data_IF_553459147723
#
_entry.id   IF_553459147723
#
_cell.length_a   1.000
_cell.length_b   1.000
_cell.length_c   1.000
_cell.angle_alpha   90.00
_cell.angle_beta   90.00
_cell.angle_gamma   90.00
#
_symmetry.space_group_name_H-M   'P 1'
#
loop_
_entity.id
_entity.type
_entity.pdbx_description
1 polymer ?
#
# COMPACT_ATOMS: atom_id res chain seq x y z
N UNK A 1 -12.66 -4.16 1.65
CA UNK A 1 -11.99 -4.67 0.05
C UNK A 1 -12.90 -4.65 -1.30
N UNK A 2 -14.03 -4.81 -1.43
CA UNK A 2 -15.03 -5.00 -2.21
C UNK A 2 -14.73 -3.75 -3.77
N UNK A 3 -14.36 -2.55 -3.11
CA UNK A 3 -14.05 -1.54 -4.09
C UNK A 3 -12.95 -1.85 -4.51
N UNK A 4 -11.88 -2.27 -4.19
CA UNK A 4 -10.46 -2.24 -4.73
C UNK A 4 -10.86 -3.85 -5.65
N UNK A 5 -11.47 -4.41 -5.16
CA UNK A 5 -11.40 -5.39 -6.11
C UNK A 5 -12.17 -5.20 -7.43
N UNK A 6 -13.50 -4.24 -6.99
CA UNK A 6 -14.49 -3.87 -8.47
C UNK A 6 -13.60 -2.92 -9.08
N UNK A 7 -12.42 -2.15 -8.77
CA UNK A 7 -11.80 -1.21 -9.47
C UNK A 7 -10.75 -1.91 -10.44
N UNK A 8 -10.68 -2.76 -9.72
CA UNK A 8 -9.16 -4.06 -10.73
C UNK A 8 -10.12 -4.26 -11.60
N UNK A 9 -10.99 -4.57 -11.53
CA UNK A 9 -12.36 -5.52 -12.70
C UNK A 9 -12.48 -4.32 -13.71
N UNK A 10 -12.74 -3.01 -13.22
CA UNK A 10 -13.06 -1.99 -14.13
C UNK A 10 -11.69 -1.80 -14.89
N UNK A 11 -10.63 -1.34 -14.35
CA UNK A 11 -9.54 -1.90 -15.19
C UNK A 11 -8.99 -2.13 -16.12
N UNK A 12 -8.84 -3.61 -15.21
CA UNK A 12 -8.86 -5.08 -16.79
C UNK A 12 -10.59 -4.56 -17.36
N UNK A 13 -10.95 -4.36 -17.47
CA UNK A 13 -12.09 -3.75 -18.98
C UNK A 13 -12.03 -3.21 -19.55
N UNK A 14 -11.64 -1.91 -19.22
CA UNK A 14 -11.11 -0.50 -19.30
C UNK A 14 -10.06 -0.74 -20.51
N UNK A 15 -8.73 -1.80 -19.77
CA UNK A 15 -7.40 -1.93 -20.66
C UNK A 15 -7.70 -3.15 -21.66
N UNK A 16 -8.24 -3.75 -21.37
CA UNK A 16 -7.96 -5.20 -21.68
C UNK A 16 -6.57 -6.01 -21.04
N UNK A 17 -6.37 -5.48 -20.07
CA UNK A 17 -4.86 -6.08 -19.36
C UNK A 17 -5.48 -6.03 -18.27
N UNK A 18 -5.14 -7.20 -17.29
CA UNK A 18 -5.11 -7.73 -16.07
C UNK A 18 -4.28 -6.75 -15.05
N UNK A 19 -4.22 -6.43 -13.46
CA UNK A 19 -3.49 -5.62 -12.71
C UNK A 19 -1.84 -6.40 -13.10
N UNK A 20 -1.93 -7.79 -13.17
CA UNK A 20 -0.61 -7.69 -13.38
C UNK A 20 0.33 -7.51 -14.37
N UNK A 21 -0.17 -7.31 -15.22
CA UNK A 21 0.03 -6.99 -16.68
C UNK A 21 0.40 -5.40 -16.45
N UNK A 22 -0.74 -4.61 -16.18
CA UNK A 22 -0.64 -3.39 -15.67
C UNK A 22 0.42 -2.71 -14.87
N UNK A 23 0.38 -3.51 -13.18
CA UNK A 23 1.46 -3.12 -12.41
C UNK A 23 2.68 -3.39 -13.35
N UNK A 24 3.20 -4.11 -14.12
CA UNK A 24 4.44 -5.09 -14.67
C UNK A 24 4.65 -3.79 -15.35
N UNK A 25 3.99 -3.27 -16.87
CA UNK A 25 4.31 -2.47 -17.69
C UNK A 25 4.16 -0.73 -17.16
N UNK A 26 2.87 -0.52 -16.45
CA UNK A 26 3.12 0.96 -15.88
C UNK A 26 4.38 1.31 -14.50
N UNK A 27 4.52 0.06 -13.93
CA UNK A 27 5.68 0.77 -12.47
C UNK A 27 6.70 -0.68 -12.49
N UNK A 28 6.30 -1.59 -12.88
CA UNK A 28 7.39 -2.53 -11.61
C UNK A 28 8.74 -2.48 -13.24
N UNK A 29 8.02 -2.23 -14.55
CA UNK A 29 9.51 -2.94 -15.56
C UNK A 29 9.95 -1.14 -15.51
N UNK A 30 9.31 -0.13 -15.50
CA UNK A 30 9.82 1.46 -15.39
C UNK A 30 10.90 1.74 -14.26
N UNK A 31 10.47 1.27 -12.85
CA UNK A 31 11.16 1.88 -11.76
C UNK A 31 12.28 0.21 -11.44
N UNK A 32 12.42 -0.51 -12.31
CA UNK A 32 13.08 -1.61 -12.14
C UNK A 32 12.95 -2.34 -10.86
N UNK A 33 11.86 -2.63 -10.92
CA UNK A 33 10.94 -3.51 -9.08
C UNK A 33 11.18 -4.95 -9.80
N UNK A 34 11.90 -5.38 -9.87
CA UNK A 34 12.60 -7.25 -10.39
C UNK A 34 11.95 -8.16 -9.66
N UNK A 35 11.07 -7.59 -8.31
CA UNK A 35 10.93 -8.76 -7.12
C UNK A 35 9.51 -8.91 -6.76
N UNK A 36 8.84 -7.64 -7.68
CA UNK A 36 7.54 -6.83 -6.94
C UNK A 36 6.41 -7.68 -8.17
N UNK A 37 4.72 -8.21 -7.88
CA UNK A 37 3.60 -9.00 -8.43
C UNK A 37 3.04 -9.54 -8.04
N UNK A 38 2.47 -10.47 -8.48
CA UNK A 38 1.64 -11.32 -8.07
C UNK A 38 1.92 -12.75 -8.60
N UNK A 39 1.94 -13.84 -7.65
CA UNK A 39 1.99 -15.14 -8.30
C UNK A 39 3.31 -15.13 -8.26
N UNK A 40 4.02 -15.10 -7.00
CA UNK A 40 5.90 -15.36 -7.38
C UNK A 40 6.62 -16.27 -7.77
N UNK A 41 6.17 -16.95 -7.27
CA UNK A 41 6.68 -18.75 -7.74
C UNK A 41 6.32 -19.05 -9.21
N UNK A 42 5.16 -18.54 -9.82
CA UNK A 42 4.88 -18.74 -11.16
C UNK A 42 5.28 -18.10 -12.08
N UNK A 43 4.87 -16.63 -11.84
CA UNK A 43 4.76 -15.68 -12.92
C UNK A 43 6.33 -15.52 -14.00
N UNK A 44 5.56 -15.51 -15.26
CA UNK A 44 6.90 -15.72 -15.81
C UNK A 44 7.50 -15.46 -16.22
N UNK A 45 8.20 -14.03 -15.61
CA UNK A 45 8.83 -12.64 -15.82
C UNK A 45 9.48 -12.91 -13.67
N UNK A 46 10.75 -13.22 -14.06
CA UNK A 46 11.56 -13.25 -12.64
C UNK A 46 10.82 -14.27 -11.33
N UNK A 47 10.30 -15.17 -11.74
CA UNK A 47 9.58 -16.22 -10.64
C UNK A 47 11.01 -15.99 -9.31
N UNK A 48 10.47 -16.29 -8.23
CA UNK A 48 10.55 -16.25 -7.09
C UNK A 48 11.25 -17.55 -6.23
N UNK A 49 11.97 -17.78 -6.16
CA UNK A 49 12.65 -19.28 -5.53
C UNK A 49 11.74 -19.20 -4.18
N UNK A 50 10.88 -20.15 -3.90
CA UNK A 50 10.14 -20.05 -2.38
C UNK A 50 11.25 -20.32 -1.18
N UNK A 51 12.50 -20.14 -0.97
CA UNK A 51 13.52 -20.00 -0.13
C UNK A 51 13.40 -18.72 0.11
N UNK A 52 13.06 -17.33 -0.69
CA UNK A 52 13.64 -16.48 -0.74
C UNK A 52 11.73 -15.23 -0.60
N UNK A 53 10.64 -16.10 -0.35
CA UNK A 53 10.16 -16.16 -0.08
C UNK A 53 9.45 -15.83 1.32
N UNK A 54 8.94 -15.23 1.99
CA UNK A 54 8.85 -15.15 3.70
C UNK A 54 7.40 -15.95 3.74
N UNK A 55 7.03 -17.21 4.39
CA UNK A 55 6.33 -17.81 5.12
C UNK A 55 5.11 -16.50 5.99
N UNK A 56 3.88 -16.43 6.00
CA UNK A 56 3.01 -15.36 6.38
C UNK A 56 1.82 -16.07 7.53
N UNK A 57 1.85 -17.53 7.44
CA UNK A 57 1.12 -18.25 8.31
C UNK A 57 1.02 -19.57 8.38
N UNK A 58 1.21 -20.57 9.47
CA UNK A 58 0.13 -21.39 9.23
C UNK A 58 -1.47 -21.77 9.85
N UNK A 59 -1.89 -22.15 8.12
CA UNK A 59 -2.69 -21.42 7.88
C UNK A 59 -3.76 -22.59 8.26
N UNK A 60 -4.77 -22.49 9.25
CA UNK A 60 -5.89 -23.71 9.71
C UNK A 60 -6.99 -23.53 8.09
N UNK A 61 -7.12 -22.96 7.89
CA UNK A 61 -7.87 -23.26 6.56
C UNK A 61 -7.65 -24.08 5.39
N UNK A 62 -6.31 -23.70 5.16
CA UNK A 62 -6.00 -24.23 4.32
C UNK A 62 -4.75 -25.60 4.49
N UNK A 63 -4.78 -25.81 5.82
CA UNK A 63 -3.96 -27.17 6.48
C UNK A 63 -2.16 -27.08 6.38
N UNK A 64 -2.32 -25.97 6.19
CA UNK A 64 -0.75 -25.99 5.10
C UNK A 64 -0.31 -24.41 5.66
N UNK A 65 1.76 -24.31 5.67
CA UNK A 65 1.73 -23.37 5.84
C UNK A 65 1.35 -22.47 4.15
N UNK A 66 1.48 -21.13 4.27
CA UNK A 66 1.33 -20.38 3.47
C UNK A 66 2.76 -19.50 2.59
N UNK A 67 3.25 -19.98 2.17
CA UNK A 67 4.76 -18.99 1.43
C UNK A 67 3.90 -19.03 0.13
N UNK A 68 4.93 -17.89 -0.51
CA UNK A 68 4.31 -17.36 -1.92
C UNK A 68 2.95 -17.82 -2.52
N UNK A 69 2.22 -17.67 -1.83
CA UNK A 69 1.22 -17.61 -1.95
C UNK A 69 -0.57 -16.60 -1.72
N UNK A 70 -1.09 -15.79 -2.02
CA UNK A 70 -2.16 -14.80 -1.45
C UNK A 70 -2.31 -14.86 -0.19
N UNK A 71 -1.96 -14.55 1.09
CA UNK A 71 -3.31 -14.77 2.45
C UNK A 71 -4.46 -14.36 2.30
N UNK A 72 -4.36 -13.63 2.42
CA UNK A 72 -6.19 -13.19 2.16
C UNK A 72 -7.17 -14.59 1.50
N UNK A 73 -7.94 -15.20 2.03
CA UNK A 73 -8.47 -16.06 1.61
C UNK A 73 -9.76 -15.82 0.28
N UNK A 74 -10.25 -14.79 0.66
CA UNK A 74 -11.12 -14.12 -0.57
C UNK A 74 -10.16 -13.93 -1.57
N UNK A 75 -9.33 -12.84 -1.44
CA UNK A 75 -8.28 -12.88 -2.55
C UNK A 75 -7.98 -14.00 -3.26
N UNK A 76 -7.11 -14.95 -2.38
CA UNK A 76 -6.54 -16.65 -3.00
C UNK A 76 -7.83 -17.36 -3.70
N UNK A 77 -9.16 -17.36 -3.01
CA UNK A 77 -10.45 -17.77 -3.99
C UNK A 77 -10.31 -17.08 -5.39
N UNK A 78 -10.58 -15.47 -5.01
CA UNK A 78 -10.77 -14.96 -6.30
C UNK A 78 -9.46 -14.88 -7.74
N UNK A 79 -8.73 -15.34 -6.95
CA UNK A 79 -7.21 -14.98 -7.69
C UNK A 79 -7.35 -16.10 -9.13
N UNK A 80 -8.21 -17.32 -9.16
CA UNK A 80 -8.58 -18.06 -10.03
C UNK A 80 -9.00 -17.41 -11.66
N UNK A 81 -9.74 -16.00 -11.18
CA UNK A 81 -10.28 -15.80 -11.90
C UNK A 81 -9.97 -14.65 -13.01
N UNK A 82 -9.17 -13.20 -11.94
CA UNK A 82 -7.96 -12.60 -11.74
C UNK A 82 -7.71 -12.40 -10.99
N UNK A 83 -6.08 -11.63 -11.05
CA UNK A 83 -5.07 -10.37 -9.90
C UNK A 83 -6.49 -9.57 -9.26
N UNK A 84 -6.22 -9.73 -7.98
CA UNK A 84 -7.15 -8.99 -7.11
C UNK A 84 -6.74 -7.88 -6.54
N UNK A 85 -7.45 -6.74 -6.80
CA UNK A 85 -7.02 -5.30 -6.44
C UNK A 85 -6.63 -5.16 -4.95
N UNK A 86 -7.38 -5.93 -4.51
CA UNK A 86 -7.37 -5.66 -2.45
C UNK A 86 -6.28 -6.62 -2.01
N UNK A 87 -5.43 -7.45 -2.64
CA UNK A 87 -4.29 -8.27 -1.46
C UNK A 87 -3.58 -8.93 -2.40
N UNK A 88 -2.48 -9.42 -2.48
CA UNK A 88 -1.80 -10.46 -2.77
C UNK A 88 -0.84 -9.74 -3.61
N UNK A 89 -0.31 -8.99 -3.45
CA UNK A 89 1.49 -8.34 -4.23
C UNK A 89 2.12 -8.69 -2.96
N UNK A 90 3.16 -9.39 -3.96
CA UNK A 90 4.48 -9.50 -3.42
C UNK A 90 5.27 -8.56 -3.79
N UNK A 91 6.53 -8.11 -2.99
CA UNK A 91 7.31 -6.99 -2.95
C UNK A 91 8.62 -7.65 -2.30
N UNK A 92 9.41 -6.02 -2.58
CA UNK A 92 10.52 -6.36 -1.32
C UNK A 92 11.13 -5.07 -1.04
N UNK A 93 11.88 -4.47 0.22
CA UNK A 93 11.89 -3.25 0.86
C UNK A 93 12.50 -2.49 -0.86
N UNK A 94 13.55 -3.02 -1.18
CA UNK A 94 14.29 -2.09 -2.21
C UNK A 94 13.50 -1.79 -3.40
N UNK A 95 12.15 -2.19 -3.99
CA UNK A 95 11.09 -2.11 -5.06
C UNK A 95 10.30 -1.05 -4.64
N UNK A 96 9.73 -1.34 -2.97
CA UNK A 96 8.75 -0.59 -2.38
C UNK A 96 9.38 1.00 -2.60
N UNK A 97 10.43 1.26 -2.05
CA UNK A 97 11.61 2.31 -1.88
C UNK A 97 11.81 3.40 -3.43
N UNK A 98 11.68 2.20 -4.13
CA UNK A 98 11.57 2.40 -5.88
C UNK A 98 10.42 3.41 -6.32
N UNK A 99 9.36 2.62 -5.28
CA UNK A 99 7.64 3.37 -5.52
C UNK A 99 7.67 4.19 -5.05
N UNK A 100 8.06 4.46 -4.21
CA UNK A 100 8.07 5.66 -3.02
C UNK A 100 8.27 6.70 -2.99
N UNK A 101 9.49 6.24 -3.63
CA UNK A 101 10.68 7.72 -4.07
C UNK A 101 9.99 7.97 -4.93
N UNK A 102 9.46 7.65 -6.23
CA UNK A 102 8.71 8.19 -7.69
C UNK A 102 7.53 8.88 -7.15
N UNK A 103 6.37 8.53 -6.30
CA UNK A 103 5.26 8.78 -5.47
C UNK A 103 5.90 10.33 -4.87
N UNK A 104 7.11 10.46 -3.89
CA UNK A 104 7.24 11.61 -3.50
C UNK A 104 7.87 12.57 -4.12
N UNK A 105 8.46 12.08 -5.77
CA UNK A 105 8.96 12.97 -6.87
C UNK A 105 7.94 13.25 -7.71
N UNK A 106 6.81 13.35 -7.26
CA UNK A 106 5.50 13.78 -7.99
C UNK A 106 5.70 12.70 -9.54
N UNK A 107 5.68 11.61 -9.53
CA UNK A 107 6.07 10.83 -10.55
C UNK A 107 6.89 10.30 -11.44
N UNK A 108 7.97 11.73 -10.94
CA UNK A 108 9.24 11.07 -11.98
C UNK A 108 10.06 10.12 -10.60
N UNK A 109 11.04 9.27 -12.01
CA UNK A 109 11.46 8.20 -10.99
C UNK A 109 13.57 8.70 -12.25
N UNK A 110 14.44 7.59 -11.45
CA UNK A 110 15.68 7.69 -11.94
C UNK A 110 14.91 6.38 -12.99
N UNK A 111 15.15 6.33 -14.53
CA UNK A 111 15.86 5.42 -15.22
C UNK A 111 17.01 4.48 -15.38
N UNK A 112 16.56 3.70 -16.08
CA UNK A 112 18.04 2.23 -16.07
C UNK A 112 19.47 3.44 -16.47
N UNK A 113 19.46 4.36 -17.67
CA UNK A 113 20.05 4.61 -18.25
C UNK A 113 21.05 6.57 -16.70
N UNK A 114 20.76 6.16 -15.73
CA UNK A 114 20.45 7.63 -14.99
C UNK A 114 19.52 8.94 -15.35
N UNK A 115 18.95 8.88 -16.59
CA UNK A 115 17.68 9.73 -16.97
C UNK A 115 16.72 9.67 -16.34
N UNK A 116 16.20 10.92 -16.01
CA UNK A 116 14.55 11.03 -15.16
C UNK A 116 13.77 10.40 -16.39
N UNK A 117 12.28 9.68 -15.80
CA UNK A 117 11.60 9.14 -16.46
C UNK A 117 10.35 9.44 -15.69
N UNK A 118 8.74 9.79 -16.20
CA UNK A 118 8.27 10.22 -16.08
C UNK A 118 7.07 8.73 -15.89
N UNK A 119 6.75 7.89 -14.45
CA UNK A 119 6.04 6.95 -14.29
C UNK A 119 4.69 7.22 -14.41
N UNK A 120 4.24 8.38 -13.26
CA UNK A 120 2.97 8.51 -13.05
C UNK A 120 2.56 9.97 -13.60
N UNK A 121 1.19 10.05 -13.42
CA UNK A 121 0.98 11.69 -14.16
C UNK A 121 1.68 12.65 -12.93
N UNK A 122 1.93 14.08 -13.63
CA UNK A 122 2.17 15.13 -12.35
C UNK A 122 0.95 15.56 -11.78
N UNK A 123 1.35 15.79 -10.41
CA UNK A 123 0.14 16.20 -9.53
C UNK A 123 0.03 14.71 -8.68
N UNK A 124 0.29 13.59 -8.82
CA UNK A 124 0.31 12.33 -8.18
C UNK A 124 0.60 12.93 -6.88
N UNK A 125 1.44 13.28 -6.05
CA UNK A 125 2.03 13.75 -4.61
C UNK A 125 0.92 14.04 -4.21
N UNK A 126 -0.10 15.44 -4.91
CA UNK A 126 -0.79 16.09 -4.43
C UNK A 126 -2.04 15.32 -3.87
N UNK A 127 -2.28 14.36 -5.32
CA UNK A 127 -3.52 13.35 -4.96
C UNK A 127 -4.08 12.53 -4.17
N UNK A 128 -2.38 11.90 -3.60
CA UNK A 128 -1.90 10.84 -2.86
C UNK A 128 -1.90 11.65 -0.89
N UNK A 129 -1.79 12.64 -1.18
CA UNK A 129 -0.82 13.28 0.13
C UNK A 129 -1.94 14.44 0.68
N UNK A 130 -3.42 14.57 0.02
CA UNK A 130 -4.45 15.53 -0.02
C UNK A 130 -5.43 14.53 0.17
N UNK A 131 -6.38 15.19 1.45
CA UNK A 131 -7.48 14.57 1.57
C UNK A 131 -8.68 14.80 0.47
N UNK A 132 -9.23 13.27 0.19
CA UNK A 132 -9.82 13.22 -1.29
C UNK A 132 -11.35 13.75 -0.59
N UNK A 133 -12.27 13.80 0.41
CA UNK A 133 -12.99 14.16 1.11
C UNK A 133 -13.06 15.80 1.27
N UNK A 134 -13.00 16.81 0.76
CA UNK A 134 -13.31 17.95 1.53
C UNK A 134 -14.71 18.21 1.72
N UNK A 135 -15.21 19.22 2.66
CA UNK A 135 -16.10 19.42 3.20
C UNK A 135 -16.96 19.59 2.00
N UNK A 136 -16.64 19.74 0.81
CA UNK A 136 -18.09 20.20 -0.09
C UNK A 136 -18.66 18.95 -0.78
N UNK A 137 -17.07 18.09 -1.25
CA UNK A 137 -17.38 16.46 -1.97
C UNK A 137 -17.96 15.87 -0.59
N UNK A 138 -17.79 15.42 0.49
CA UNK A 138 -18.48 14.66 1.47
C UNK A 138 -20.35 15.02 1.80
N UNK A 139 -20.30 16.35 2.05
CA UNK A 139 -21.77 16.63 1.83
C UNK A 139 -22.70 16.42 0.57
N UNK A 140 -22.16 15.81 -0.58
CA UNK A 140 -23.10 15.19 -1.64
C UNK A 140 -23.19 13.87 -1.08
N UNK A 141 -22.38 13.60 -0.59
CA UNK A 141 -22.60 11.46 -0.30
C UNK A 141 -22.96 10.85 0.78
N UNK A 142 -22.95 11.86 2.44
CA UNK A 142 -23.07 11.71 3.27
C UNK A 142 -24.85 12.42 4.12
N UNK A 143 -25.34 11.45 4.76
CA UNK A 143 -26.95 12.29 5.02
C UNK A 143 -26.56 13.33 5.72
N UNK A 144 -27.05 14.12 6.13
CA UNK A 144 -27.64 15.46 6.44
C UNK A 144 -27.47 14.95 8.20
N UNK A 145 -26.76 15.49 8.50
CA UNK A 145 -26.64 15.07 10.39
C UNK A 145 -25.87 13.93 10.71
N UNK A 146 -24.56 13.92 10.08
CA UNK A 146 -23.27 12.84 10.34
C UNK A 146 -22.26 13.61 9.98
N UNK A 147 -22.03 15.23 10.33
CA UNK A 147 -20.99 16.07 9.79
C UNK A 147 -20.22 15.89 11.14
N UNK A 148 -19.52 15.10 11.52
CA UNK A 148 -18.20 15.16 12.51
C UNK A 148 -16.79 16.09 11.61
N UNK A 149 -17.10 16.04 10.95
CA UNK A 149 -16.03 16.24 10.07
C UNK A 149 -15.28 17.59 10.80
N UNK A 150 -14.98 18.12 12.30
CA UNK A 150 -14.31 19.38 13.00
C UNK A 150 -13.31 20.01 11.81
N UNK A 151 -13.24 20.94 11.82
CA UNK A 151 -11.74 21.53 11.35
C UNK A 151 -10.71 21.48 12.38
N UNK A 152 -10.19 20.03 12.31
CA UNK A 152 -8.90 19.73 12.72
C UNK A 152 -7.67 19.73 11.56
N UNK A 153 -6.77 20.26 11.80
CA UNK A 153 -5.68 19.76 11.43
C UNK A 153 -5.12 18.89 12.13
N UNK A 154 -4.80 17.71 11.80
CA UNK A 154 -3.62 17.01 12.29
C UNK A 154 -4.01 16.92 13.38
N UNK A 155 -4.67 15.10 13.92
CA UNK A 155 -5.27 14.99 14.84
C UNK A 155 -6.63 14.14 15.23
N UNK A 156 -7.62 14.63 14.60
CA UNK A 156 -8.97 14.16 14.35
C UNK A 156 -8.70 12.62 15.04
N UNK A 157 -9.47 12.49 15.83
CA UNK A 157 -9.69 10.95 16.79
C UNK A 157 -11.10 10.95 15.81
N UNK A 158 -10.96 9.71 15.16
CA UNK A 158 -12.06 8.91 14.47
C UNK A 158 -12.65 9.43 13.09
N UNK A 159 -12.35 10.74 12.56
CA UNK A 159 -12.50 11.06 11.18
C UNK A 159 -11.48 10.40 9.94
N UNK A 160 -12.40 9.26 9.00
CA UNK A 160 -11.37 9.11 7.88
C UNK A 160 -10.41 9.93 6.75
N UNK A 161 -9.59 10.15 7.34
CA UNK A 161 -8.80 10.89 6.24
C UNK A 161 -8.25 10.06 5.31
N UNK A 162 -8.55 9.83 4.02
CA UNK A 162 -8.20 9.56 3.32
C UNK A 162 -8.35 9.89 1.79
N UNK A 163 -6.68 9.56 1.00
CA UNK A 163 -6.48 10.05 -0.38
C UNK A 163 -7.02 8.77 -1.41
N UNK A 164 -6.70 9.13 -2.29
CA UNK A 164 -6.53 7.69 -3.95
C UNK A 164 -5.81 7.15 -3.22
N UNK A 165 -6.23 6.08 -2.73
CA UNK A 165 -5.73 4.98 -2.57
C UNK A 165 -4.97 4.72 -0.93
N UNK A 166 -5.03 5.81 -0.42
CA UNK A 166 -3.91 6.06 0.67
C UNK A 166 -4.92 6.58 2.06
N UNK A 167 -4.26 6.19 2.89
CA UNK A 167 -4.34 7.04 4.71
C UNK A 167 -3.53 7.92 4.84
N UNK A 168 -4.27 9.31 5.67
CA UNK A 168 -3.51 10.42 6.15
C UNK A 168 -3.19 10.19 7.19
N UNK A 169 -1.98 10.80 7.58
CA UNK A 169 -1.68 11.28 9.13
C UNK A 169 -2.62 9.99 10.01
N UNK A 170 -2.48 9.19 9.90
CA UNK A 170 -3.29 8.24 10.71
C UNK A 170 -1.98 8.16 11.89
N UNK A 171 -2.23 8.74 13.05
CA UNK A 171 -1.39 8.50 14.29
C UNK A 171 -1.29 7.18 14.70
N UNK A 172 -2.49 6.01 14.81
CA UNK A 172 -2.19 4.29 14.72
C UNK A 172 -1.01 3.85 14.71
N UNK A 173 -0.89 4.24 13.07
CA UNK A 173 0.70 3.48 12.41
C UNK A 173 1.51 4.59 11.80
N UNK A 174 1.45 5.65 11.48
CA UNK A 174 2.41 6.44 10.99
C UNK A 174 3.59 7.17 12.81
N UNK A 175 2.72 6.93 13.47
CA UNK A 175 3.77 7.95 14.46
C UNK A 175 2.71 8.98 15.34
N UNK A 176 3.41 10.13 15.88
CA UNK A 176 2.43 10.82 16.29
C UNK A 176 3.80 12.02 15.71
N UNK A 177 4.85 11.99 14.98
CA UNK A 177 5.54 13.20 14.21
C UNK A 177 5.65 13.81 12.81
N UNK A 178 4.67 12.47 12.46
CA UNK A 178 4.14 13.11 11.40
C UNK A 178 3.50 14.17 10.59
N UNK A 179 3.73 14.78 9.65
CA UNK A 179 3.05 15.97 8.96
C UNK A 179 1.26 15.41 8.82
N UNK A 180 0.63 16.79 8.75
CA UNK A 180 -0.71 16.71 7.87
C UNK A 180 -0.64 15.85 6.98
N UNK A 181 -0.06 15.96 5.62
CA UNK A 181 0.02 15.52 4.15
C UNK A 181 0.72 13.99 4.33
N UNK A 182 1.20 13.71 5.47
CA UNK A 182 1.58 12.36 5.87
C UNK A 182 0.71 11.60 5.14
N UNK A 183 1.14 10.03 4.33
CA UNK A 183 0.33 9.30 3.68
C UNK A 183 0.78 8.20 3.99
N UNK A 184 0.32 7.22 4.24
CA UNK A 184 0.56 5.49 4.11
C UNK A 184 -0.95 4.26 4.01
N UNK A 185 0.22 2.82 4.39
CA UNK A 185 -0.80 1.85 4.30
C UNK A 185 0.31 0.78 4.85
N UNK A 186 -0.96 0.35 5.11
CA UNK A 186 -1.11 -1.30 6.09
C UNK A 186 -1.29 -2.67 5.39
N UNK A 187 -0.35 -3.33 5.41
CA UNK A 187 -1.11 -4.90 5.21
C UNK A 187 -0.95 -6.06 6.56
N UNK A 188 -2.48 -6.31 6.18
CA UNK A 188 -2.44 -7.42 7.04
C UNK A 188 -1.84 -8.04 7.86
N UNK A 189 -0.54 -8.97 6.92
CA UNK A 189 0.65 -9.78 7.23
C UNK A 189 1.51 -8.89 8.26
N UNK A 190 1.14 -7.73 8.62
CA UNK A 190 2.05 -6.42 9.05
C UNK A 190 3.21 -5.66 8.61
N UNK A 191 2.94 -5.55 7.50
CA UNK A 191 4.07 -4.77 6.11
C UNK A 191 2.90 -3.24 6.24
N UNK A 192 3.90 -2.31 5.83
CA UNK A 192 3.33 -0.73 6.36
C UNK A 192 4.48 0.07 5.14
N UNK A 193 3.68 0.96 4.66
CA UNK A 193 4.30 2.02 4.00
C UNK A 193 3.81 3.30 4.75
N UNK A 194 4.63 4.27 4.94
CA UNK A 194 4.82 5.84 5.34
C UNK A 194 5.55 6.68 4.48
N UNK A 195 5.07 7.47 4.44
CA UNK A 195 5.65 8.81 3.22
C UNK A 195 5.43 9.91 4.21
N UNK A 196 6.00 11.12 4.29
CA UNK A 196 5.86 12.30 4.57
C UNK A 196 6.66 13.19 3.92
N UNK A 197 5.88 13.92 2.87
CA UNK A 197 6.44 14.73 1.75
C UNK A 197 6.85 15.99 2.43
N UNK A 198 6.77 16.71 3.44
CA UNK A 198 6.84 17.55 3.93
C UNK A 198 8.18 17.32 4.99
N UNK A 199 9.00 16.35 5.52
CA UNK A 199 9.85 15.59 5.96
C UNK A 199 10.80 14.81 4.94
N UNK A 200 10.29 15.02 3.83
CA UNK A 200 11.18 14.05 2.91
C UNK A 200 11.55 12.88 3.15
N UNK A 201 11.34 12.47 3.46
CA UNK A 201 11.46 11.19 4.31
C UNK A 201 10.30 9.93 4.13
N UNK A 202 10.52 8.46 4.19
CA UNK A 202 9.54 7.50 3.57
C UNK A 202 10.29 6.52 4.59
N UNK A 203 9.56 5.18 5.09
CA UNK A 203 9.26 4.45 5.83
C UNK A 203 8.67 2.97 5.45
N UNK A 204 9.44 2.33 4.85
CA UNK A 204 9.05 0.93 4.55
C UNK A 204 9.55 -0.55 5.66
N UNK A 205 8.52 -0.81 6.13
CA UNK A 205 8.38 -1.97 7.03
C UNK A 205 7.79 -3.31 6.30
N UNK A 206 8.74 -4.49 5.74
CA UNK A 206 8.13 -5.53 5.63
C UNK A 206 7.91 -6.59 6.98
N UNK A 207 7.45 -7.42 7.25
CA UNK A 207 6.86 -7.97 8.62
C UNK A 207 6.15 -8.91 8.31
N UNK A 208 6.22 -10.24 8.73
CA UNK A 208 5.31 -11.49 8.96
C UNK A 208 4.55 -11.75 10.10
N UNK A 209 4.27 -10.47 10.71
CA UNK A 209 3.20 -10.18 11.95
C UNK A 209 2.36 -11.36 12.56
N UNK A 210 2.14 -12.05 10.94
CA UNK A 210 0.56 -13.61 11.54
C UNK A 210 1.58 -14.64 11.04
N UNK A 211 2.99 -14.53 10.90
CA UNK A 211 3.57 -15.95 11.25
C UNK A 211 3.81 -16.27 12.91
N UNK A 212 3.93 -17.41 13.32
CA UNK A 212 3.55 -18.80 13.05
C UNK A 212 1.73 -18.53 12.91
N UNK A 213 0.98 -18.12 13.66
CA UNK A 213 -0.27 -18.09 14.12
C UNK A 213 -0.46 -15.98 13.95
N UNK A 214 -2.01 -15.90 13.34
CA UNK A 214 -2.49 -14.48 13.11
C UNK A 214 -2.85 -14.68 14.80
N UNK A 215 -2.60 -13.04 15.57
CA UNK A 215 -2.88 -12.52 16.98
C UNK A 215 -4.66 -11.75 16.67
N UNK A 216 -5.09 -12.34 17.06
CA UNK A 216 -6.86 -11.32 17.89
C UNK A 216 -6.65 -10.01 17.12
N UNK A 217 -5.72 -9.80 17.86
CA UNK A 217 -5.41 -7.79 17.61
C UNK A 217 -4.56 -7.27 16.69
N UNK A 218 -4.13 -6.31 15.98
CA UNK A 218 -3.60 -5.85 15.39
C UNK A 218 -2.64 -4.63 15.93
N UNK A 219 -3.12 -4.89 17.34
CA UNK A 219 -2.78 -3.29 18.07
C UNK A 219 -1.04 -3.21 18.74
N UNK A 220 -0.18 -4.03 18.70
CA UNK A 220 0.87 -4.60 18.62
C UNK A 220 1.79 -4.14 17.48
N UNK A 221 1.48 -4.69 16.41
CA UNK A 221 2.31 -4.35 14.89
C UNK A 221 1.82 -3.10 14.65
N UNK A 222 0.72 -2.46 14.81
CA UNK A 222 0.62 -0.78 15.00
C UNK A 222 0.89 -0.11 15.70
N UNK A 223 0.61 -0.05 17.06
CA UNK A 223 2.19 0.18 17.94
C UNK A 223 3.76 0.40 17.51
N UNK A 224 4.13 -0.92 17.08
CA UNK A 224 5.78 -1.08 16.69
C UNK A 224 5.73 -0.39 15.07
N UNK A 225 4.81 -0.05 14.16
CA UNK A 225 4.88 0.92 13.15
C UNK A 225 5.19 2.61 13.56
N UNK A 226 4.04 2.64 14.64
CA UNK A 226 4.18 3.75 14.51
C UNK A 226 5.65 4.06 15.64
N UNK A 227 6.02 3.42 16.56
CA UNK A 227 7.42 3.71 16.96
C UNK A 227 8.42 3.63 16.37
N UNK A 228 8.47 2.76 15.09
CA UNK A 228 9.63 2.83 13.51
C UNK A 228 9.20 4.31 13.09
N UNK A 229 8.36 4.91 12.79
CA UNK A 229 7.94 6.13 11.95
C UNK A 229 8.58 6.89 13.01
N UNK A 230 7.39 7.16 14.48
CA UNK A 230 8.69 8.03 14.63
C UNK A 230 10.05 8.22 14.86
N UNK A 231 10.79 6.85 15.44
CA UNK A 231 12.16 7.25 15.58
C UNK A 231 13.03 7.61 14.21
N UNK A 232 12.21 7.23 13.22
CA UNK A 232 12.88 7.49 11.96
C UNK A 232 12.67 8.67 11.77
N UNK A 233 11.85 9.49 11.86
CA UNK A 233 11.41 10.80 11.73
C UNK A 233 12.51 12.04 12.70
N UNK A 234 12.79 11.68 13.45
CA UNK A 234 13.69 12.16 14.91
C UNK A 234 15.25 11.96 14.15
N UNK A 235 15.29 11.41 12.86
CA UNK A 235 16.87 11.64 12.57
C UNK A 235 16.85 12.54 11.67
N UNK A 236 16.06 12.74 11.13
CA UNK A 236 15.89 13.85 10.20
C UNK A 236 15.28 15.65 10.41
#
# INVERSE_FOLDING_TARGET
NPASVLLGIILQRLTGKDLQQQGRERFFEPLGMTRSGWDPLTREWNAIPREEIAPTEICEFRGREICGEIHDESAWVLRKLFPVGSAGMFSCVPDLLKFVHMVMNDGIAAGANGSEIRVAPAGILKMVSENAFTREGAAQFLPAGNSTAGDSPAGAANGACTALGWELAQGKFMGSRVSPHAFGKTGFTGASIVADPIAGAAVVLLSDFTYPHREASADRIHAFRASLADAFLDFW
#
